data_IF_964366969394
#
_entry.id   IF_964366969394
#
_cell.length_a   1.000
_cell.length_b   1.000
_cell.length_c   1.000
_cell.angle_alpha   90.00
_cell.angle_beta   90.00
_cell.angle_gamma   90.00
#
_symmetry.space_group_name_H-M   'P 1'
#
loop_
_entity.id
_entity.type
_entity.pdbx_description
1 polymer ?
#
# COMPACT_ATOMS: atom_id res chain seq x y z
N UNK A 1 -1.51 -17.94 18.47
CA UNK A 1 -2.86 -17.83 17.36
C UNK A 1 -2.14 -16.29 16.87
N UNK A 2 -1.59 -16.57 15.27
CA UNK A 2 -1.51 -15.33 14.31
C UNK A 2 -3.00 -14.36 14.29
N UNK A 3 -2.66 -12.85 14.63
CA UNK A 3 -3.21 -12.17 14.58
C UNK A 3 -3.61 -11.00 13.25
N UNK A 4 -2.81 -11.17 12.44
CA UNK A 4 -3.02 -10.47 11.39
C UNK A 4 -1.34 -10.81 10.48
N UNK A 5 -1.43 -9.98 9.17
CA UNK A 5 -0.25 -10.45 8.41
C UNK A 5 0.27 -8.70 8.18
N UNK A 6 1.71 -8.96 7.52
CA UNK A 6 2.09 -7.73 7.41
C UNK A 6 2.51 -8.01 5.89
N UNK A 7 2.47 -7.56 4.58
CA UNK A 7 3.63 -7.64 3.13
C UNK A 7 4.09 -6.71 2.56
N UNK A 8 4.90 -7.26 1.83
CA UNK A 8 5.28 -6.06 0.83
C UNK A 8 4.80 -6.54 -0.51
N UNK A 9 4.39 -6.22 -1.69
CA UNK A 9 4.12 -7.19 -2.56
C UNK A 9 4.68 -6.52 -3.82
N UNK A 10 4.80 -7.32 -4.90
CA UNK A 10 5.09 -6.55 -6.32
C UNK A 10 4.78 -7.47 -7.42
N UNK A 11 3.53 -6.76 -8.14
CA UNK A 11 3.24 -7.59 -8.85
C UNK A 11 4.31 -7.60 -10.17
N UNK A 12 4.25 -9.29 -11.05
CA UNK A 12 5.21 -9.53 -11.92
C UNK A 12 4.70 -9.48 -13.40
N UNK A 13 3.59 -8.70 -13.44
CA UNK A 13 3.22 -8.12 -15.23
C UNK A 13 3.57 -6.39 -15.55
N UNK A 14 3.80 -6.68 -16.69
CA UNK A 14 4.06 -5.56 -16.83
C UNK A 14 3.10 -4.21 -16.76
N UNK A 15 2.04 -4.35 -16.27
CA UNK A 15 1.06 -3.33 -15.98
C UNK A 15 0.90 -3.09 -14.47
N UNK A 16 1.56 -4.43 -13.77
CA UNK A 16 2.02 -3.53 -12.29
C UNK A 16 2.84 -2.23 -12.16
N UNK A 17 2.89 -2.06 -10.86
CA UNK A 17 4.27 -0.61 -10.47
C UNK A 17 5.51 -1.01 -10.55
N UNK A 18 6.14 -0.43 -10.61
CA UNK A 18 7.97 -0.88 -10.50
C UNK A 18 8.49 -1.05 -9.13
N UNK A 19 7.68 -0.53 -8.41
CA UNK A 19 8.29 -1.08 -6.97
C UNK A 19 6.73 -1.65 -6.42
N UNK A 20 7.58 -1.88 -4.83
CA UNK A 20 6.41 -2.47 -4.04
C UNK A 20 5.41 -1.82 -3.49
N UNK A 21 4.05 -2.72 -2.92
CA UNK A 21 3.33 -1.89 -2.33
C UNK A 21 3.53 -2.40 -0.70
N UNK A 22 3.32 -1.73 0.27
CA UNK A 22 3.55 -2.02 1.86
C UNK A 22 1.67 -2.71 2.17
N UNK A 23 1.42 -3.38 2.17
CA UNK A 23 0.55 -4.06 3.14
C UNK A 23 0.05 -4.21 4.43
N UNK A 24 -1.11 -4.52 5.36
CA UNK A 24 -1.59 -5.08 6.58
C UNK A 24 -3.02 -5.14 7.06
N UNK A 25 -3.05 -6.79 7.30
CA UNK A 25 -4.30 -6.57 7.92
C UNK A 25 -4.70 -7.42 9.35
N UNK A 26 -5.19 -6.96 10.07
CA UNK A 26 -5.00 -7.41 11.68
C UNK A 26 -6.65 -7.85 12.04
N UNK A 27 -6.61 -8.82 12.48
CA UNK A 27 -7.79 -8.57 13.55
C UNK A 27 -8.38 -7.60 14.40
N UNK A 28 -10.02 -7.28 13.74
CA UNK A 28 -10.42 -6.05 14.68
C UNK A 28 -10.17 -6.04 16.51
N UNK A 29 -9.77 -7.27 16.82
CA UNK A 29 -9.73 -7.22 18.46
C UNK A 29 -8.24 -6.38 18.92
N UNK A 30 -7.80 -6.56 18.25
CA UNK A 30 -6.32 -5.92 18.28
C UNK A 30 -5.81 -4.78 17.92
N UNK A 31 -6.97 -3.87 16.88
CA UNK A 31 -7.05 -2.75 16.56
C UNK A 31 -6.59 -1.40 17.40
N UNK A 32 -6.06 -0.32 17.35
CA UNK A 32 -5.70 0.52 17.71
C UNK A 32 -4.67 0.35 18.93
N UNK A 33 -3.85 -0.37 19.19
CA UNK A 33 -2.54 -1.12 19.85
C UNK A 33 -1.51 -0.67 19.19
N UNK A 34 -1.04 -0.28 17.86
CA UNK A 34 -0.11 -0.34 17.21
C UNK A 34 0.64 -1.35 16.63
N UNK A 35 0.07 -2.09 16.11
CA UNK A 35 0.93 -3.59 15.99
C UNK A 35 1.03 -3.63 14.68
N UNK A 36 0.04 -3.09 13.81
CA UNK A 36 0.01 -2.65 12.21
C UNK A 36 1.39 -1.74 12.15
N UNK A 37 1.76 -0.71 12.81
CA UNK A 37 2.59 0.36 12.27
C UNK A 37 4.08 -0.58 12.79
N UNK A 38 4.20 -1.12 13.86
CA UNK A 38 5.71 -1.88 14.56
C UNK A 38 5.65 -3.31 13.52
N UNK A 39 4.79 -4.18 12.96
CA UNK A 39 5.39 -4.76 12.14
C UNK A 39 5.72 -4.53 10.53
N UNK A 40 4.64 -3.62 10.28
CA UNK A 40 5.28 -2.42 9.14
C UNK A 40 6.62 -1.90 8.52
N UNK A 41 6.91 -1.29 9.72
CA UNK A 41 8.07 -1.09 10.43
C UNK A 41 9.22 -1.42 10.16
N UNK A 42 9.37 -2.65 11.43
CA UNK A 42 10.11 -3.76 11.32
C UNK A 42 10.44 -4.46 9.35
N UNK A 43 9.43 -5.20 9.00
CA UNK A 43 9.41 -4.83 7.91
C UNK A 43 10.11 -3.99 6.36
N UNK A 44 9.76 -2.57 6.19
CA UNK A 44 10.61 -1.84 5.99
C UNK A 44 11.88 -1.67 6.06
N UNK A 45 12.02 -1.60 7.30
CA UNK A 45 13.79 -1.31 7.89
C UNK A 45 14.63 -2.58 7.16
N UNK A 46 13.44 -4.11 7.30
CA UNK A 46 14.63 -5.04 7.54
C UNK A 46 14.76 -5.29 5.70
N UNK A 47 13.88 -4.84 4.74
CA UNK A 47 13.85 -4.64 3.50
C UNK A 47 15.09 -3.76 3.03
N UNK A 48 14.76 -2.50 3.64
CA UNK A 48 15.83 -1.64 3.18
C UNK A 48 17.46 -1.61 3.49
N UNK A 49 17.56 -2.76 4.60
CA UNK A 49 19.12 -3.21 5.19
C UNK A 49 19.60 -3.87 4.34
N UNK A 50 18.52 -4.95 4.28
CA UNK A 50 19.28 -6.32 3.55
C UNK A 50 18.90 -6.05 1.75
N UNK A 51 18.29 -5.50 1.15
CA UNK A 51 17.63 -5.86 -0.22
C UNK A 51 18.18 -4.06 -0.87
N UNK A 52 18.18 -2.77 -0.16
CA UNK A 52 18.12 -2.06 -0.66
C UNK A 52 17.16 -0.75 -1.14
N UNK A 53 15.91 -1.32 -0.77
CA UNK A 53 14.81 -1.19 -1.08
C UNK A 53 14.67 0.18 -0.51
N UNK A 54 14.11 1.18 -1.56
CA UNK A 54 14.51 2.68 -0.92
C UNK A 54 12.54 3.13 -1.33
N UNK A 55 12.57 2.80 -2.45
CA UNK A 55 11.07 2.92 -2.82
C UNK A 55 9.76 2.21 -2.59
N UNK A 56 8.53 2.65 -2.20
CA UNK A 56 7.55 1.52 -2.22
C UNK A 56 6.52 2.78 -1.96
N UNK A 57 5.14 2.00 -2.32
CA UNK A 57 3.78 2.56 -2.11
C UNK A 57 3.60 2.27 -1.00
N UNK A 58 2.10 2.42 -0.52
CA UNK A 58 0.96 2.04 0.20
C UNK A 58 -0.49 2.53 -0.46
N UNK A 59 -1.49 1.77 -0.17
CA UNK A 59 -2.50 1.86 -0.84
C UNK A 59 -3.82 1.58 0.39
N UNK A 60 -4.70 2.74 0.44
CA UNK A 60 -6.14 2.28 1.21
C UNK A 60 -7.36 2.80 0.81
N UNK A 61 -8.26 2.30 0.66
CA UNK A 61 -9.86 3.13 0.65
C UNK A 61 -9.43 4.64 1.16
N UNK A 62 -10.28 5.44 0.23
CA UNK A 62 -10.18 7.05 1.08
C UNK A 62 -10.64 7.07 2.06
N UNK A 63 -11.79 6.03 2.68
CA UNK A 63 -13.17 5.78 3.76
C UNK A 63 -11.95 5.32 5.10
N UNK A 64 -10.95 4.75 4.50
CA UNK A 64 -9.76 3.99 5.50
C UNK A 64 -9.04 4.98 6.21
N UNK A 65 -9.34 5.56 7.02
CA UNK A 65 -8.67 6.49 8.34
C UNK A 65 -7.89 5.66 8.99
N UNK A 66 -7.99 4.70 9.43
CA UNK A 66 -7.30 3.72 9.88
C UNK A 66 -6.01 3.65 9.66
N UNK A 67 -6.31 3.14 8.24
CA UNK A 67 -4.81 2.44 7.37
C UNK A 67 -3.56 3.56 7.39
N UNK A 68 -5.00 4.58 6.63
CA UNK A 68 -4.25 6.32 6.52
C UNK A 68 -3.09 6.59 7.54
N UNK A 69 -3.99 6.26 9.05
CA UNK A 69 -2.68 6.98 9.78
C UNK A 69 -1.38 5.83 10.40
N UNK A 70 -1.92 4.46 10.12
CA UNK A 70 -0.93 3.91 10.20
C UNK A 70 0.51 4.29 8.64
N UNK A 71 0.11 4.34 8.03
CA UNK A 71 1.04 5.21 6.56
C UNK A 71 1.47 6.06 6.97
N UNK A 72 0.77 6.89 7.44
CA UNK A 72 1.61 8.60 8.01
C UNK A 72 2.31 8.17 9.26
N UNK A 73 2.04 7.17 9.97
CA UNK A 73 2.91 6.44 11.70
C UNK A 73 4.29 5.85 11.01
N UNK A 74 4.29 5.54 9.29
CA UNK A 74 5.66 4.91 8.63
C UNK A 74 6.02 5.88 8.04
N UNK A 75 5.93 7.07 8.58
CA UNK A 75 6.57 8.49 7.84
C UNK A 75 7.05 8.86 6.16
N UNK A 76 5.17 8.22 5.76
CA UNK A 76 5.30 8.18 4.22
C UNK A 76 4.61 9.31 4.09
N UNK A 77 4.90 9.52 2.56
CA UNK A 77 4.16 10.70 2.13
C UNK A 77 2.99 10.64 1.55
N UNK A 78 1.89 11.52 2.23
CA UNK A 78 0.58 11.38 1.81
C UNK A 78 0.12 11.80 -0.14
N UNK A 79 -0.10 11.21 -0.89
CA UNK A 79 0.10 12.31 -2.27
C UNK A 79 -1.82 12.23 -2.45
N UNK A 80 -2.31 12.23 -1.72
CA UNK A 80 -4.18 12.16 -2.01
C UNK A 80 -4.58 11.09 -2.33
N UNK A 81 -5.96 11.43 -2.85
CA UNK A 81 -6.56 10.20 -3.54
C UNK A 81 -6.13 10.43 -4.91
N UNK A 82 -6.00 9.35 -5.62
CA UNK A 82 -5.67 9.18 -7.05
C UNK A 82 -6.51 8.05 -7.46
N UNK A 83 -7.14 8.40 -8.90
CA UNK A 83 -8.05 7.21 -9.66
C UNK A 83 -6.66 6.66 -10.30
N UNK A 84 -6.73 5.27 -10.26
CA UNK A 84 -5.86 4.29 -10.63
C UNK A 84 -6.97 2.95 -11.02
N UNK A 85 -7.16 3.09 -12.43
CA UNK A 85 -7.57 1.41 -12.92
C UNK A 85 -9.22 1.95 -12.95
N UNK A 86 -9.61 2.92 -13.03
CA UNK A 86 -11.04 3.37 -12.74
C UNK A 86 -11.88 3.26 -11.16
N UNK A 87 -10.90 3.19 -10.02
CA UNK A 87 -11.05 2.92 -8.97
C UNK A 87 -10.27 4.26 -8.33
N UNK A 88 -11.02 4.95 -7.42
CA UNK A 88 -10.19 5.96 -6.29
C UNK A 88 -9.70 5.83 -4.71
N UNK A 89 -8.51 5.36 -5.02
CA UNK A 89 -7.17 5.08 -4.12
C UNK A 89 -6.70 6.15 -3.27
N UNK A 90 -6.45 6.03 -2.08
CA UNK A 90 -5.44 6.81 -1.19
C UNK A 90 -4.11 6.36 -1.31
N UNK A 91 -3.55 7.00 -1.94
CA UNK A 91 -2.00 6.74 -2.29
C UNK A 91 -0.97 7.65 -1.02
N UNK A 92 -0.04 6.31 -0.71
CA UNK A 92 1.29 6.99 0.19
C UNK A 92 2.49 6.27 -0.57
N UNK A 93 3.31 6.80 -0.25
CA UNK A 93 4.86 6.75 -0.95
C UNK A 93 6.09 7.02 0.02
N UNK A 94 6.77 6.48 -0.19
CA UNK A 94 7.91 6.48 0.30
C UNK A 94 8.64 7.96 0.20
N UNK A 95 9.27 8.89 1.05
CA UNK A 95 9.91 10.20 0.82
C UNK A 95 10.63 10.11 -0.46
N UNK A 96 10.59 11.21 -0.91
CA UNK A 96 11.68 11.40 -2.18
C UNK A 96 10.81 11.04 -3.58
N UNK A 97 9.42 10.20 -3.73
CA UNK A 97 8.97 9.98 -4.99
C UNK A 97 8.03 11.32 -5.05
N UNK A 98 8.31 11.94 -6.55
CA UNK A 98 7.81 13.56 -6.42
C UNK A 98 7.24 12.82 -8.20
N UNK A 99 7.52 11.51 -8.69
CA UNK A 99 6.94 11.76 -10.61
C UNK A 99 6.30 10.18 -9.89
N UNK A 100 4.89 10.18 -9.86
CA UNK A 100 3.98 8.64 -9.99
C UNK A 100 4.17 7.88 -10.92
N UNK A 101 4.49 8.84 -12.52
CA UNK A 101 4.04 7.93 -13.69
C UNK A 101 5.59 6.99 -13.80
N UNK A 102 6.63 7.39 -13.19
CA UNK A 102 7.56 7.03 -13.70
C UNK A 102 7.75 5.91 -12.90
N UNK A 103 6.71 5.28 -12.00
CA UNK A 103 6.78 3.95 -11.22
C UNK A 103 5.60 3.13 -11.71
N UNK A 104 5.24 3.49 -12.63
CA UNK A 104 3.63 2.44 -13.94
C UNK A 104 2.39 3.11 -12.48
N UNK A 105 2.25 4.06 -12.11
CA UNK A 105 1.13 4.97 -12.37
C UNK A 105 0.55 5.74 -13.54
N UNK A 106 -0.04 5.36 -14.53
CA UNK A 106 -0.17 5.04 -15.60
C UNK A 106 -1.90 5.53 -15.67
N UNK A 107 -2.24 6.87 -16.07
CA UNK A 107 -3.49 7.32 -15.70
C UNK A 107 -4.55 5.86 -16.87
N UNK A 108 -5.70 5.31 -15.59
CA UNK A 108 -6.61 4.54 -16.80
C UNK A 108 -6.76 4.84 -17.81
N UNK A 109 -6.24 3.79 -18.88
CA UNK A 109 -6.55 3.62 -20.28
C UNK A 109 -8.16 3.04 -20.17
N UNK A 110 -9.16 3.59 -20.67
CA UNK A 110 -10.37 3.04 -21.05
C UNK A 110 -10.47 1.77 -21.63
N UNK A 111 -11.09 0.74 -20.59
CA UNK A 111 -10.90 -0.98 -22.05
C UNK A 111 -9.72 -1.85 -21.23
N UNK A 112 -8.87 -1.29 -20.35
CA UNK A 112 -7.60 -2.09 -20.09
C UNK A 112 -7.85 -2.78 -19.08
N UNK A 113 -7.65 -3.82 -18.78
CA UNK A 113 -7.65 -5.07 -17.55
C UNK A 113 -6.51 -4.90 -17.16
N UNK A 114 -6.42 -4.38 -15.88
CA UNK A 114 -5.12 -4.33 -15.51
C UNK A 114 -4.74 -4.78 -14.22
N UNK A 115 -5.74 -5.98 -13.81
CA UNK A 115 -5.60 -7.17 -13.33
C UNK A 115 -5.07 -7.25 -11.66
N UNK A 116 -5.28 -5.84 -10.88
CA UNK A 116 -4.34 -5.35 -9.80
C UNK A 116 -6.37 -5.36 -8.85
N UNK A 117 -7.52 -5.22 -9.34
CA UNK A 117 -8.80 -5.06 -8.79
C UNK A 117 -8.78 -5.46 -7.66
N UNK A 118 -8.26 -7.05 -7.73
CA UNK A 118 -9.42 -7.28 -6.77
C UNK A 118 -8.63 -8.04 -5.23
N UNK A 119 -7.35 -7.15 -5.05
CA UNK A 119 -7.63 -7.26 -3.83
C UNK A 119 -7.88 -6.22 -2.84
N UNK A 120 -8.62 -5.25 -3.46
CA UNK A 120 -9.06 -4.00 -2.21
C UNK A 120 -10.83 -4.92 -1.61
N UNK A 121 -10.90 -5.91 -1.84
CA UNK A 121 -12.18 -6.60 -1.92
C UNK A 121 -12.31 -7.42 -0.57
N UNK A 122 -11.05 -8.34 -0.30
CA UNK A 122 -10.92 -8.97 1.31
C UNK A 122 -11.14 -8.27 2.49
N UNK A 123 -12.14 -7.83 2.97
CA UNK A 123 -12.20 -7.80 4.62
C UNK A 123 -13.36 -6.73 4.88
N UNK A 124 -14.13 -6.30 4.47
CA UNK A 124 -14.67 -5.62 5.73
C UNK A 124 -16.80 -6.76 5.09
N UNK A 125 -16.12 -7.68 6.06
CA UNK A 125 -17.90 -8.36 6.58
C UNK A 125 -18.08 -8.82 7.75
N UNK A 126 -18.72 -8.12 8.38
CA UNK A 126 -19.34 -8.24 9.90
C UNK A 126 -18.65 -9.05 10.68
#
# INVERSE_FOLDING_TARGET
MPIGSVCLTKGNNPDSFDIPDVGFALISEVHGRGYATEAARALLEYVKKEQGLENYFGFTNPENAASARVMKKLDMVDLGVQSFQGEETHVFASPGIDDLEKYGFKVAVPGMDYGYARQLEVGDTE
#
